data_IF_758054286629
#
_entry.id   IF_758054286629
#
_cell.length_a   1.000
_cell.length_b   1.000
_cell.length_c   1.000
_cell.angle_alpha   90.00
_cell.angle_beta   90.00
_cell.angle_gamma   90.00
#
_symmetry.space_group_name_H-M   'P 1'
#
loop_
_entity.id
_entity.type
_entity.pdbx_description
1 polymer ?
#
# COMPACT_ATOMS: atom_id res chain seq x y z
N UNK A 1 -9.86 4.72 -15.76
CA UNK A 1 -9.09 5.28 -14.90
C UNK A 1 -9.64 5.16 -13.23
N UNK A 2 -8.74 4.04 -12.30
CA UNK A 2 -9.63 3.97 -11.11
C UNK A 2 -8.66 4.68 -10.23
N UNK A 3 -8.79 5.87 -9.51
CA UNK A 3 -8.38 6.38 -8.68
C UNK A 3 -9.12 5.44 -7.58
N UNK A 4 -8.40 4.43 -6.61
CA UNK A 4 -8.70 3.67 -6.00
C UNK A 4 -8.38 4.86 -4.26
N UNK A 5 -9.78 5.66 -3.75
CA UNK A 5 -9.66 6.12 -2.68
C UNK A 5 -10.26 4.98 -1.92
N UNK A 6 -9.19 4.81 -0.62
CA UNK A 6 -10.02 3.82 0.68
C UNK A 6 -11.26 4.25 1.05
N UNK A 7 -12.58 3.25 1.03
CA UNK A 7 -13.39 3.41 1.38
C UNK A 7 -13.77 4.30 2.84
N UNK A 8 -12.79 4.69 3.97
CA UNK A 8 -12.45 5.41 4.84
C UNK A 8 -12.25 6.48 4.65
N UNK A 9 -11.26 7.28 3.60
CA UNK A 9 -10.98 7.96 3.13
C UNK A 9 -11.62 8.88 2.21
N UNK A 10 -12.46 8.65 2.24
CA UNK A 10 -14.28 9.53 0.72
C UNK A 10 -14.86 10.84 1.61
N UNK A 11 -14.25 12.20 1.14
CA UNK A 11 -14.95 12.66 2.21
C UNK A 11 -16.04 13.06 0.77
N UNK A 12 -17.08 12.78 1.42
CA UNK A 12 -19.04 13.12 0.11
C UNK A 12 -18.95 14.10 0.00
N UNK A 13 -18.19 15.54 0.12
CA UNK A 13 -18.49 16.96 -0.09
C UNK A 13 -17.91 16.92 -1.01
N UNK A 14 -16.84 16.89 -1.95
CA UNK A 14 -16.27 16.52 -3.47
C UNK A 14 -17.42 16.06 -4.09
N UNK A 15 -18.09 14.76 -3.58
CA UNK A 15 -18.51 14.09 -4.96
C UNK A 15 -20.61 14.78 -4.97
N UNK A 16 -20.79 15.16 -3.69
CA UNK A 16 -21.63 16.42 -3.94
C UNK A 16 -21.42 17.45 -4.47
N UNK A 17 -20.59 18.11 -4.29
CA UNK A 17 -20.28 19.41 -4.92
C UNK A 17 -20.29 19.18 -6.50
N UNK A 18 -19.45 18.39 -7.15
CA UNK A 18 -19.32 17.75 -8.56
C UNK A 18 -20.65 17.42 -9.11
N UNK A 19 -21.44 17.00 -8.36
CA UNK A 19 -22.55 16.18 -8.85
C UNK A 19 -23.70 17.73 -9.14
N UNK A 20 -23.97 18.56 -7.89
CA UNK A 20 -24.72 20.36 -8.25
C UNK A 20 -23.73 20.88 -9.20
N UNK A 21 -23.00 21.02 -9.11
CA UNK A 21 -22.27 21.50 -10.35
C UNK A 21 -22.27 20.76 -12.25
N UNK A 22 -22.61 19.59 -11.93
CA UNK A 22 -22.19 19.21 -13.66
C UNK A 22 -22.96 19.34 -14.74
N UNK A 23 -23.70 20.61 -14.62
CA UNK A 23 -23.77 21.36 -15.61
C UNK A 23 -22.84 22.32 -16.59
N UNK A 24 -21.89 22.90 -15.51
CA UNK A 24 -21.22 23.86 -16.14
C UNK A 24 -20.00 22.95 -16.48
N UNK A 25 -19.96 21.43 -16.51
CA UNK A 25 -18.84 20.69 -17.16
C UNK A 25 -19.08 20.74 -18.86
N UNK A 26 -20.39 20.42 -19.14
CA UNK A 26 -20.70 20.40 -20.80
C UNK A 26 -20.75 21.59 -21.44
N UNK A 27 -20.61 22.51 -21.21
CA UNK A 27 -20.83 24.11 -21.17
C UNK A 27 -18.44 24.37 -21.56
N UNK A 28 -17.73 23.92 -20.18
CA UNK A 28 -16.68 23.71 -20.72
C UNK A 28 -15.50 22.68 -21.40
N UNK A 29 -16.44 21.77 -21.78
CA UNK A 29 -16.27 20.74 -21.99
C UNK A 29 -15.96 20.94 -23.78
N UNK A 30 -17.53 21.66 -24.32
CA UNK A 30 -17.64 22.59 -25.72
C UNK A 30 -16.89 23.54 -25.56
N UNK A 31 -16.85 24.25 -25.11
CA UNK A 31 -16.08 25.46 -25.02
C UNK A 31 -14.27 24.86 -25.54
N UNK A 32 -13.82 23.81 -24.62
CA UNK A 32 -12.60 23.05 -24.80
C UNK A 32 -12.66 22.87 -26.16
N UNK A 33 -13.43 21.82 -26.75
CA UNK A 33 -13.73 21.56 -27.96
C UNK A 33 -13.74 22.95 -29.25
N UNK A 34 -14.61 23.71 -28.83
CA UNK A 34 -14.53 24.95 -30.10
C UNK A 34 -13.08 25.84 -29.54
N UNK A 35 -11.91 25.25 -28.83
CA UNK A 35 -10.90 26.19 -28.76
C UNK A 35 -9.53 25.00 -29.13
N UNK A 36 -9.64 23.85 -29.72
CA UNK A 36 -8.63 22.89 -29.43
C UNK A 36 -7.68 23.48 -29.96
N UNK A 37 -7.52 23.71 -31.51
CA UNK A 37 -6.49 24.41 -31.40
C UNK A 37 -5.33 24.93 -30.73
N UNK A 38 -5.97 25.78 -30.20
CA UNK A 38 -5.35 26.86 -28.89
C UNK A 38 -4.64 26.30 -27.89
N UNK A 39 -5.90 25.08 -27.34
CA UNK A 39 -5.15 24.13 -26.03
C UNK A 39 -4.62 22.87 -25.95
N UNK A 40 -4.47 22.51 -26.90
CA UNK A 40 -3.75 21.25 -27.53
C UNK A 40 -2.83 20.89 -27.35
N UNK A 41 -1.95 22.09 -27.88
CA UNK A 41 -0.30 22.22 -27.70
C UNK A 41 -0.30 22.19 -25.93
N UNK A 42 -0.39 23.17 -25.63
CA UNK A 42 -0.62 23.89 -24.02
C UNK A 42 -0.91 22.48 -23.33
N UNK A 43 -1.68 21.85 -23.34
CA UNK A 43 -2.48 20.65 -22.61
C UNK A 43 -1.44 19.32 -22.67
N UNK A 44 -0.70 19.28 -24.01
CA UNK A 44 -0.11 18.41 -24.20
C UNK A 44 1.60 18.28 -23.85
N UNK A 45 2.04 19.31 -23.74
CA UNK A 45 3.28 20.02 -23.47
C UNK A 45 3.16 19.98 -21.42
N UNK A 46 2.33 20.47 -21.28
CA UNK A 46 2.09 20.80 -19.74
C UNK A 46 2.18 19.11 -19.17
N UNK A 47 1.21 18.45 -19.98
CA UNK A 47 1.36 16.70 -19.62
C UNK A 47 3.03 16.07 -19.67
N UNK A 48 3.53 16.26 -20.68
CA UNK A 48 4.48 15.97 -21.01
C UNK A 48 6.13 16.70 -20.27
N UNK A 49 5.16 17.61 -19.81
CA UNK A 49 6.91 18.33 -18.70
C UNK A 49 6.15 17.59 -17.12
N UNK A 50 5.32 17.68 -17.09
CA UNK A 50 4.87 17.36 -15.29
C UNK A 50 5.50 15.86 -15.62
N UNK A 51 4.73 15.07 -16.12
CA UNK A 51 5.49 13.24 -16.98
C UNK A 51 7.01 12.98 -16.22
N UNK A 52 7.78 14.28 -17.55
CA UNK A 52 8.92 14.21 -16.93
C UNK A 52 9.51 14.66 -15.47
N UNK A 53 8.87 15.73 -14.80
CA UNK A 53 8.80 15.82 -13.65
C UNK A 53 8.75 14.77 -12.91
N UNK A 54 7.69 14.01 -12.73
CA UNK A 54 7.51 13.07 -11.72
C UNK A 54 8.20 11.74 -12.00
N UNK A 55 8.65 12.01 -13.00
CA UNK A 55 9.68 10.44 -13.48
C UNK A 55 11.04 10.49 -12.85
N UNK A 56 11.20 12.21 -12.95
CA UNK A 56 12.69 12.51 -12.58
C UNK A 56 12.53 12.72 -10.80
N UNK A 57 11.46 12.65 -9.88
CA UNK A 57 10.86 12.21 -8.85
C UNK A 57 11.00 10.79 -8.32
N UNK A 58 11.38 9.76 -9.14
CA UNK A 58 11.45 8.58 -9.18
C UNK A 58 9.72 7.59 -9.15
N UNK A 59 8.86 8.46 -9.42
CA UNK A 59 7.56 7.83 -9.50
C UNK A 59 7.55 7.29 -10.93
N UNK A 60 6.84 5.82 -10.51
CA UNK A 60 6.80 5.06 -11.83
C UNK A 60 6.05 5.57 -12.95
N UNK A 61 6.33 5.01 -14.35
CA UNK A 61 6.37 5.36 -15.73
C UNK A 61 4.28 5.64 -15.85
N UNK A 62 4.02 4.62 -15.27
CA UNK A 62 2.99 4.24 -15.27
C UNK A 62 1.85 5.44 -14.58
N UNK A 63 2.60 5.56 -13.43
CA UNK A 63 1.49 6.64 -12.43
C UNK A 63 2.34 7.86 -12.52
N UNK A 64 3.32 8.08 -13.29
CA UNK A 64 3.54 9.66 -13.60
C UNK A 64 2.53 10.04 -14.67
N UNK A 65 2.44 8.97 -15.77
CA UNK A 65 1.68 9.08 -16.90
C UNK A 65 0.21 9.36 -16.50
N UNK A 66 -0.43 8.40 -15.37
CA UNK A 66 -1.72 9.16 -15.23
C UNK A 66 -1.92 10.21 -14.64
N UNK A 67 -1.02 10.53 -13.65
CA UNK A 67 -1.35 12.03 -12.67
C UNK A 67 -0.95 13.48 -13.63
N UNK A 68 -0.07 13.03 -14.87
CA UNK A 68 0.34 13.78 -15.59
C UNK A 68 -0.94 14.44 -16.83
N UNK A 69 -1.50 13.57 -17.28
CA UNK A 69 -3.01 13.37 -18.02
C UNK A 69 -3.91 14.19 -17.12
N UNK A 70 -4.28 13.84 -15.82
CA UNK A 70 -5.27 14.72 -15.23
C UNK A 70 -4.58 15.85 -14.23
N UNK A 71 -3.66 16.11 -13.80
CA UNK A 71 -3.07 17.39 -13.35
C UNK A 71 -2.53 18.35 -14.51
N UNK A 72 -2.31 18.12 -15.32
CA UNK A 72 -1.71 18.57 -16.48
C UNK A 72 -2.57 18.97 -17.20
N UNK A 73 -4.05 18.25 -17.32
CA UNK A 73 -4.72 19.23 -18.49
C UNK A 73 -6.01 20.39 -17.51
N UNK A 74 -6.04 19.54 -16.51
CA UNK A 74 -6.58 20.69 -15.00
C UNK A 74 -5.80 21.97 -14.76
N UNK A 75 -3.98 21.97 -14.83
CA UNK A 75 -3.14 22.95 -14.43
C UNK A 75 -3.43 24.17 -16.06
N UNK A 76 -3.32 23.17 -17.34
CA UNK A 76 -3.50 23.94 -18.71
C UNK A 76 -4.47 24.92 -18.30
N UNK A 77 -5.59 24.70 -18.14
CA UNK A 77 -6.71 24.70 -18.53
C UNK A 77 -7.53 25.60 -17.87
N UNK A 78 -7.71 25.43 -16.19
CA UNK A 78 -8.39 25.72 -15.48
C UNK A 78 -7.40 26.57 -14.19
N UNK A 79 -6.32 25.84 -13.38
CA UNK A 79 -5.63 26.91 -12.78
C UNK A 79 -4.26 26.60 -12.66
N UNK A 80 -2.96 27.40 -12.72
CA UNK A 80 -2.32 27.54 -12.97
C UNK A 80 -1.58 28.25 -11.70
N UNK A 81 -1.99 26.59 -10.76
CA UNK A 81 -1.67 26.91 -9.00
C UNK A 81 -0.47 25.68 -9.09
N UNK A 82 1.01 26.70 -8.21
CA UNK A 82 1.94 26.11 -7.75
C UNK A 82 1.60 25.21 -6.38
N UNK A 83 0.89 25.61 -5.69
CA UNK A 83 0.15 24.76 -4.46
C UNK A 83 -0.36 23.29 -5.19
N UNK A 84 -1.13 23.32 -5.94
CA UNK A 84 -1.56 22.42 -6.95
C UNK A 84 -0.60 21.47 -7.50
N UNK A 85 0.25 21.58 -7.80
CA UNK A 85 1.27 20.86 -8.56
C UNK A 85 2.24 20.24 -7.20
N UNK A 86 2.29 20.79 -5.79
CA UNK A 86 3.47 20.90 -4.71
C UNK A 86 2.52 19.29 -4.38
N UNK A 87 1.25 19.67 -3.90
CA UNK A 87 0.03 18.95 -3.63
C UNK A 87 0.09 17.51 -4.37
N UNK A 88 0.39 17.42 -5.90
CA UNK A 88 -0.17 16.08 -6.55
C UNK A 88 1.32 15.78 -6.70
N UNK A 89 2.67 16.37 -6.25
CA UNK A 89 3.66 15.68 -6.22
C UNK A 89 3.46 15.32 -4.79
N UNK A 90 2.81 15.63 -3.89
CA UNK A 90 2.95 14.89 -2.52
C UNK A 90 2.41 13.67 -2.41
N UNK A 91 1.32 14.09 -3.24
CA UNK A 91 0.26 12.77 -3.41
C UNK A 91 0.92 11.60 -4.26
N UNK A 92 1.71 11.88 -5.17
CA UNK A 92 2.34 10.54 -6.31
C UNK A 92 3.53 9.69 -4.96
N UNK A 93 4.11 10.73 -4.15
CA UNK A 93 5.14 10.25 -3.21
C UNK A 93 4.66 9.22 -1.84
N UNK A 94 3.28 9.69 -1.53
CA UNK A 94 2.66 8.86 -0.77
C UNK A 94 1.92 7.91 -1.59
N UNK A 95 1.62 7.71 -3.01
CA UNK A 95 1.07 6.75 -3.66
C UNK A 95 2.11 5.70 -3.48
N UNK A 96 3.54 6.12 -3.79
CA UNK A 96 4.41 5.39 -4.12
C UNK A 96 4.96 4.52 -3.06
N UNK A 97 4.56 5.10 -1.77
CA UNK A 97 5.17 4.59 -0.44
C UNK A 97 4.34 3.80 -0.19
N UNK A 98 2.82 3.86 -0.12
CA UNK A 98 1.89 2.69 0.24
C UNK A 98 2.17 1.68 -0.47
N UNK A 99 2.29 1.71 -2.18
CA UNK A 99 2.27 0.89 -3.07
C UNK A 99 3.42 0.33 -2.83
N UNK A 100 4.75 0.71 -2.18
CA UNK A 100 5.52 -0.03 -1.79
C UNK A 100 6.08 -0.99 -0.45
N UNK A 101 5.13 -0.40 0.62
CA UNK A 101 4.50 -1.16 1.98
C UNK A 101 3.46 -2.23 1.72
N UNK A 102 2.56 -1.69 1.04
CA UNK A 102 1.77 -3.00 0.65
C UNK A 102 2.20 -3.98 0.14
N UNK A 103 3.18 -3.58 -1.15
CA UNK A 103 3.94 -4.75 -1.98
C UNK A 103 4.78 -5.89 -0.98
N UNK A 104 5.89 -5.08 0.21
CA UNK A 104 6.53 -5.67 0.88
C UNK A 104 5.77 -6.36 2.00
N UNK A 105 4.93 -6.07 2.57
CA UNK A 105 3.92 -6.68 3.74
C UNK A 105 3.09 -7.93 2.90
N UNK A 106 2.48 -7.45 1.96
CA UNK A 106 2.07 -9.08 1.01
C UNK A 106 3.64 -10.10 0.71
N UNK A 107 4.54 -9.56 0.67
CA UNK A 107 5.40 -10.90 -0.08
C UNK A 107 5.94 -11.10 1.45
N UNK A 108 6.28 -10.45 2.15
CA UNK A 108 6.60 -10.95 3.65
C UNK A 108 5.22 -12.11 4.15
N UNK A 109 4.59 -11.70 4.12
CA UNK A 109 3.56 -13.06 4.78
C UNK A 109 3.16 -13.71 3.92
N UNK A 110 3.04 -13.71 2.56
CA UNK A 110 3.23 -15.17 1.36
C UNK A 110 4.64 -16.10 1.70
N UNK A 111 5.66 -15.09 2.24
CA UNK A 111 7.04 -16.54 2.54
C UNK A 111 6.87 -16.76 3.48
N UNK A 112 6.20 -15.96 4.90
CA UNK A 112 5.81 -16.74 6.21
C UNK A 112 5.01 -18.07 5.85
N UNK A 113 3.75 -17.59 5.06
CA UNK A 113 3.40 -18.81 5.01
C UNK A 113 3.74 -20.03 4.40
N UNK A 114 4.34 -20.04 3.71
CA UNK A 114 5.07 -20.40 2.63
C UNK A 114 5.69 -21.51 3.31
N UNK A 115 7.04 -20.78 4.55
CA UNK A 115 8.12 -21.30 5.51
C UNK A 115 7.04 -22.35 6.32
N UNK A 116 5.75 -21.60 6.77
CA UNK A 116 4.83 -22.49 7.89
C UNK A 116 4.90 -23.78 7.19
N UNK A 117 3.86 -24.13 5.74
CA UNK A 117 4.11 -25.18 5.41
C UNK A 117 5.27 -26.01 4.82
N UNK A 118 6.61 -25.31 4.59
CA UNK A 118 7.50 -26.21 4.68
C UNK A 118 8.20 -26.37 6.23
N UNK A 119 7.74 -26.11 7.14
CA UNK A 119 7.85 -26.62 8.75
C UNK A 119 9.36 -25.63 8.69
N UNK A 120 9.82 -24.87 7.91
CA UNK A 120 10.96 -24.00 8.42
C UNK A 120 10.88 -22.98 9.22
N UNK A 121 9.35 -22.80 9.65
CA UNK A 121 9.45 -21.73 10.65
C UNK A 121 8.74 -22.52 11.91
N UNK A 122 9.30 -22.74 12.71
CA UNK A 122 8.93 -23.30 14.11
C UNK A 122 7.58 -22.98 14.86
N UNK A 123 6.89 -24.08 15.34
CA UNK A 123 6.22 -23.59 15.97
C UNK A 123 6.05 -22.98 17.43
N UNK A 124 7.32 -22.98 18.01
CA UNK A 124 7.36 -22.07 18.70
C UNK A 124 7.73 -20.00 18.93
N UNK A 125 7.63 -20.31 17.41
CA UNK A 125 7.48 -18.55 17.10
C UNK A 125 6.09 -18.00 16.91
N UNK A 126 5.15 -18.95 17.32
CA UNK A 126 3.88 -18.84 17.09
C UNK A 126 3.09 -19.32 18.25
N UNK A 127 2.04 -18.46 18.43
CA UNK A 127 0.74 -18.83 19.63
C UNK A 127 -0.58 -18.52 19.35
N UNK A 128 -1.29 -19.50 19.13
CA UNK A 128 -2.82 -19.00 18.44
C UNK A 128 -3.80 -18.98 19.74
N UNK A 129 -4.59 -17.92 20.14
CA UNK A 129 -5.28 -17.88 21.38
C UNK A 129 -6.95 -17.09 20.87
N UNK A 130 -7.28 -18.40 20.80
CA UNK A 130 -9.08 -17.66 19.74
C UNK A 130 -8.45 -16.88 18.50
N UNK A 131 -9.17 -15.47 18.49
CA UNK A 131 -9.31 -14.90 17.83
C UNK A 131 -7.77 -14.50 17.37
N UNK A 132 -6.68 -13.89 18.28
CA UNK A 132 -5.72 -13.22 18.66
C UNK A 132 -4.25 -14.18 18.24
N UNK A 133 -3.61 -14.04 17.05
CA UNK A 133 -2.10 -14.21 16.79
C UNK A 133 -1.38 -14.05 17.75
N UNK A 134 -0.04 -14.69 18.29
CA UNK A 134 0.92 -13.67 18.39
C UNK A 134 2.21 -14.33 17.93
N UNK A 135 2.92 -13.37 17.15
CA UNK A 135 3.99 -13.94 16.60
C UNK A 135 5.24 -13.32 17.72
N UNK A 136 6.56 -14.32 17.08
CA UNK A 136 7.41 -13.82 17.92
C UNK A 136 8.78 -13.32 16.44
N UNK A 137 8.32 -12.34 16.39
CA UNK A 137 9.14 -11.35 15.24
C UNK A 137 9.93 -11.43 14.81
N UNK A 138 11.19 -11.40 16.15
CA UNK A 138 12.42 -11.18 15.79
C UNK A 138 12.76 -12.60 15.22
N UNK A 139 12.26 -13.64 15.48
CA UNK A 139 12.55 -15.20 14.98
C UNK A 139 12.18 -15.32 13.61
N UNK A 140 10.76 -15.11 13.31
CA UNK A 140 10.08 -15.06 12.14
C UNK A 140 11.35 -14.14 10.95
N UNK A 141 11.78 -13.08 11.22
CA UNK A 141 12.30 -12.00 10.71
C UNK A 141 13.50 -12.64 10.24
N UNK A 142 14.09 -13.52 11.45
CA UNK A 142 15.60 -13.83 10.61
C UNK A 142 15.32 -15.27 9.57
N UNK A 143 14.74 -16.26 9.96
CA UNK A 143 14.10 -16.90 8.95
C UNK A 143 13.53 -16.37 7.73
N UNK A 144 12.61 -15.54 8.01
CA UNK A 144 12.28 -15.31 6.85
C UNK A 144 13.25 -14.28 5.97
N UNK A 145 13.81 -13.46 6.37
CA UNK A 145 15.39 -12.59 5.50
C UNK A 145 16.23 -13.41 5.18
N UNK A 146 16.47 -15.03 5.73
CA UNK A 146 17.26 -16.34 5.32
C UNK A 146 16.73 -16.60 3.84
N UNK A 147 15.51 -16.99 4.18
CA UNK A 147 15.08 -18.04 2.74
C UNK A 147 14.55 -16.38 1.69
N UNK A 148 14.14 -15.24 2.09
CA UNK A 148 14.52 -14.01 0.50
C UNK A 148 15.33 -14.10 -0.40
N UNK A 149 16.61 -13.41 0.59
CA UNK A 149 17.95 -13.91 0.23
C UNK A 149 18.46 -15.12 -0.78
N UNK A 150 18.27 -16.34 -0.49
CA UNK A 150 18.58 -17.58 -0.96
C UNK A 150 17.45 -17.45 -2.36
N UNK A 151 16.03 -16.96 -2.24
CA UNK A 151 15.00 -17.12 -3.17
C UNK A 151 15.37 -16.20 -4.55
N UNK A 152 15.92 -15.07 -3.83
CA UNK A 152 16.08 -13.42 -4.72
C UNK A 152 17.38 -13.22 -4.79
N UNK A 153 18.78 -13.74 -4.43
CA UNK A 153 19.80 -13.18 -4.63
C UNK A 153 20.05 -11.63 -4.42
N UNK A 154 19.06 -11.16 -3.77
CA UNK A 154 18.51 -9.91 -2.89
C UNK A 154 18.52 -9.31 -1.61
N UNK A 155 19.13 -7.92 -1.02
CA UNK A 155 18.18 -7.89 0.26
C UNK A 155 17.48 -7.72 0.74
N UNK A 156 16.86 -8.49 1.97
CA UNK A 156 15.44 -8.22 2.24
C UNK A 156 15.29 -6.73 2.83
N UNK A 157 14.20 -6.33 2.76
CA UNK A 157 13.34 -5.31 3.51
C UNK A 157 13.90 -5.20 4.69
N UNK A 158 14.51 -4.06 5.48
CA UNK A 158 15.07 -3.94 6.97
C UNK A 158 13.86 -4.21 7.53
N UNK A 159 14.49 -5.18 8.86
CA UNK A 159 13.44 -5.51 9.84
C UNK A 159 12.39 -4.11 10.49
N UNK A 160 13.18 -2.79 10.64
CA UNK A 160 12.12 -1.74 10.90
C UNK A 160 11.29 -1.11 10.26
N UNK A 161 11.33 -1.32 8.84
CA UNK A 161 10.64 -0.92 8.11
C UNK A 161 9.00 -2.38 8.14
N UNK A 162 9.32 -3.41 7.58
CA UNK A 162 8.73 -4.51 7.95
C UNK A 162 7.56 -4.04 9.15
N UNK A 163 8.29 -3.84 10.36
CA UNK A 163 7.59 -3.66 11.80
C UNK A 163 7.04 -2.42 11.89
N UNK A 164 6.88 -1.42 11.01
CA UNK A 164 6.55 -0.28 11.13
C UNK A 164 5.50 -0.25 10.19
N UNK A 165 5.67 -0.89 9.42
CA UNK A 165 4.31 -1.19 8.08
C UNK A 165 3.43 -2.43 8.89
N UNK A 166 3.52 -3.69 9.34
CA UNK A 166 2.62 -4.12 10.49
C UNK A 166 2.15 -3.24 11.44
N UNK A 167 2.82 -2.43 11.89
CA UNK A 167 1.95 -1.82 13.28
C UNK A 167 0.93 -0.53 12.63
N UNK A 168 1.17 -0.27 10.96
CA UNK A 168 0.18 0.89 10.45
C UNK A 168 -0.91 0.18 10.76
N UNK A 169 -1.36 -1.35 10.07
CA UNK A 169 -2.33 -1.99 10.01
C UNK A 169 -3.14 -2.09 11.33
N UNK A 170 -4.46 -1.90 10.68
CA UNK A 170 -5.77 -2.35 11.34
C UNK A 170 -5.89 -3.50 12.45
N UNK A 171 -5.19 -4.53 11.69
CA UNK A 171 -4.66 -5.66 12.18
C UNK A 171 -4.33 -6.31 13.49
N UNK A 172 -3.50 -5.07 13.70
CA UNK A 172 -2.12 -4.68 14.73
C UNK A 172 -2.68 -4.29 15.90
N UNK A 173 -2.78 -4.83 16.87
CA UNK A 173 -3.28 -4.82 17.89
C UNK A 173 -2.15 -4.17 19.23
N UNK A 174 -0.85 -4.90 19.24
CA UNK A 174 0.11 -4.44 20.05
C UNK A 174 1.13 -5.29 20.80
N UNK A 175 1.84 -4.88 21.27
CA UNK A 175 3.52 -5.89 21.44
C UNK A 175 3.14 -6.77 23.06
N UNK A 176 3.55 -7.09 22.90
CA UNK A 176 3.61 -8.01 24.75
C UNK A 176 4.43 -9.13 25.14
N UNK A 177 4.72 -9.58 26.03
CA UNK A 177 5.12 -10.77 26.72
C UNK A 177 4.19 -12.10 26.19
N UNK A 178 4.49 -12.77 25.90
CA UNK A 178 3.54 -13.80 25.66
C UNK A 178 4.71 -15.22 25.68
N UNK A 179 4.03 -16.12 26.33
CA UNK A 179 4.54 -17.49 26.62
C UNK A 179 4.21 -18.78 25.36
N UNK A 180 5.06 -18.43 24.63
CA UNK A 180 5.12 -19.14 23.18
C UNK A 180 5.77 -20.27 23.41
N UNK A 181 4.91 -21.73 23.73
CA UNK A 181 5.92 -23.31 23.80
C UNK A 181 6.96 -23.13 25.35
N UNK A 182 6.29 -22.60 26.49
CA UNK A 182 7.12 -22.46 27.39
C UNK A 182 8.27 -21.34 27.39
N UNK A 183 8.49 -20.43 26.75
CA UNK A 183 8.95 -19.47 26.41
C UNK A 183 8.59 -18.02 26.69
N UNK A 184 9.06 -17.32 27.46
CA UNK A 184 8.69 -15.74 27.32
C UNK A 184 9.01 -15.35 25.91
N UNK A 185 8.07 -14.63 25.36
CA UNK A 185 8.76 -14.16 24.01
C UNK A 185 8.06 -12.51 24.26
N UNK A 186 8.77 -11.68 23.46
CA UNK A 186 8.33 -10.42 23.22
C UNK A 186 7.44 -10.50 21.76
N UNK A 187 6.42 -10.72 21.59
CA UNK A 187 5.43 -11.40 20.29
C UNK A 187 4.74 -10.23 20.04
N UNK A 188 4.48 -9.96 18.88
CA UNK A 188 3.18 -8.97 17.71
C UNK A 188 1.98 -9.63 18.16
N UNK A 189 0.13 -9.08 18.51
CA UNK A 189 -0.52 -9.66 18.75
C UNK A 189 -1.28 -9.15 17.44
N UNK A 190 -1.71 -10.00 16.52
CA UNK A 190 -2.14 -9.82 15.66
C UNK A 190 -4.04 -10.16 15.90
N UNK A 191 -4.78 -9.14 15.23
CA UNK A 191 -6.14 -9.81 15.29
C UNK A 191 -6.64 -10.46 13.72
N UNK A 192 -6.93 -11.75 14.03
CA UNK A 192 -7.32 -12.64 12.90
C UNK A 192 -8.65 -12.38 11.76
N UNK A 193 -9.74 -12.10 12.77
CA UNK A 193 -10.89 -11.36 12.27
C UNK A 193 -10.44 -10.04 11.10
N UNK A 194 -10.03 -8.70 11.18
CA UNK A 194 -9.80 -7.79 11.14
C UNK A 194 -8.39 -7.86 9.72
N UNK A 195 -7.70 -9.10 9.88
CA UNK A 195 -6.34 -9.21 9.11
C UNK A 195 -7.03 -9.54 7.90
N UNK A 196 -5.82 -9.48 6.69
CA UNK A 196 -6.39 -9.62 5.26
C UNK A 196 -5.67 -11.48 5.58
N UNK A 197 -6.30 -12.01 3.91
CA UNK A 197 -6.62 -13.51 3.90
C UNK A 197 -5.57 -14.02 4.35
N UNK A 198 -4.38 -13.36 3.42
CA UNK A 198 -2.85 -14.41 3.54
C UNK A 198 -2.66 -14.34 5.28
N UNK A 199 -2.94 -13.35 6.15
CA UNK A 199 -2.83 -13.55 7.70
C UNK A 199 -3.70 -14.93 8.31
N UNK A 200 -4.84 -14.77 7.58
CA UNK A 200 -6.30 -15.26 8.03
C UNK A 200 -5.63 -16.89 7.79
N UNK A 201 -4.89 -17.36 6.68
CA UNK A 201 -4.67 -18.43 6.26
C UNK A 201 -3.70 -19.16 7.12
N UNK A 202 -2.72 -18.06 7.18
CA UNK A 202 -1.57 -18.69 8.10
C UNK A 202 -2.00 -18.73 9.64
N UNK A 203 -2.98 -18.32 10.05
CA UNK A 203 -3.07 -18.85 11.34
C UNK A 203 -4.39 -19.91 11.64
N UNK A 204 -4.91 -20.55 10.14
CA UNK A 204 -5.41 -21.52 9.96
C UNK A 204 -3.90 -22.77 9.63
N UNK A 205 -2.86 -22.87 8.80
CA UNK A 205 -1.94 -23.42 8.80
C UNK A 205 -1.52 -24.22 10.28
N UNK A 206 -1.55 -22.66 11.15
CA UNK A 206 -0.81 -23.03 13.05
C UNK A 206 -2.43 -24.12 13.36
N UNK A 207 -3.44 -23.79 13.02
CA UNK A 207 -4.21 -25.11 13.86
C UNK A 207 -4.51 -26.52 13.77
N UNK A 208 -4.45 -26.18 11.78
CA UNK A 208 -3.76 -28.00 11.44
C UNK A 208 -2.84 -28.49 12.24
N UNK A 209 -1.07 -27.37 11.91
CA UNK A 209 -0.41 -28.14 13.09
C UNK A 209 -0.41 -28.34 14.51
N UNK A 210 -1.53 -27.38 14.75
CA UNK A 210 -1.52 -28.05 16.74
C UNK A 210 -2.82 -29.18 16.31
N UNK A 211 -3.71 -29.85 15.45
CA UNK A 211 -4.01 -30.80 15.56
C UNK A 211 -3.29 -31.92 15.69
N UNK A 212 -2.06 -31.93 15.12
CA UNK A 212 -1.61 -33.09 14.26
C UNK A 212 -0.38 -33.57 15.77
N UNK A 213 -0.03 -33.00 16.70
CA UNK A 213 0.21 -33.09 18.17
C UNK A 213 -0.57 -33.72 19.12
#
# INVERSE_FOLDING_TARGET
MFVQISAYKRNGEWYDWLNANMNKFSAFTYYLIMNYEKYRDVILSTIAELKKALVKLKISDRVAENWAIVAGSFYAVIKQDKEFIKWVNKVCQEQKISGEDDHALNQFWNDVNYLIEKGKLSKDMFLLEGNELAIWYPGVYEEWALHYRSKTGKEPFDKNSIAAYVKEEPYYIDTKNKKINNKTRWAWIINIEKSPNIVKELADSMRTMSALV
#
